data_IF_499460332809
#
_entry.id   IF_499460332809
#
_cell.length_a   1.000
_cell.length_b   1.000
_cell.length_c   1.000
_cell.angle_alpha   90.00
_cell.angle_beta   90.00
_cell.angle_gamma   90.00
#
_symmetry.space_group_name_H-M   'P 1'
#
loop_
_entity.id
_entity.type
_entity.pdbx_description
1 polymer ?
#
# COMPACT_ATOMS: atom_id res chain seq x y z
N UNK A 1 21.00 49.82 71.17
CA UNK A 1 21.97 50.56 70.44
C UNK A 1 22.19 50.98 69.47
N UNK A 2 21.93 52.22 69.74
CA UNK A 2 22.93 53.26 68.66
C UNK A 2 23.30 52.68 67.32
N UNK A 3 22.28 53.89 66.54
CA UNK A 3 22.79 55.14 66.00
C UNK A 3 24.01 55.02 65.08
N UNK A 4 23.57 55.52 63.36
CA UNK A 4 23.20 57.71 63.34
C UNK A 4 24.35 57.43 62.10
N UNK A 5 24.16 58.15 61.35
CA UNK A 5 24.05 59.17 61.04
C UNK A 5 24.58 59.74 59.95
N UNK A 6 23.58 60.51 58.63
CA UNK A 6 24.02 62.08 57.97
C UNK A 6 24.80 62.33 57.19
N UNK A 7 24.19 62.42 56.00
CA UNK A 7 24.34 64.19 55.26
C UNK A 7 25.80 63.99 54.84
N UNK A 8 25.62 64.99 53.11
CA UNK A 8 24.26 65.43 52.42
C UNK A 8 25.67 66.30 51.75
N UNK A 9 24.49 66.88 50.64
CA UNK A 9 24.93 68.13 50.14
C UNK A 9 25.55 68.16 48.31
N UNK A 10 24.66 68.26 47.63
CA UNK A 10 25.00 69.19 46.65
C UNK A 10 26.04 69.28 45.11
N UNK A 11 24.76 69.58 44.17
CA UNK A 11 24.28 70.60 43.26
C UNK A 11 26.03 70.98 42.18
N UNK A 12 25.88 70.63 41.62
CA UNK A 12 25.96 71.87 40.16
C UNK A 12 25.94 71.25 38.80
N UNK A 13 25.07 72.01 38.03
CA UNK A 13 24.49 72.09 36.51
C UNK A 13 26.14 72.58 35.63
N UNK A 14 26.03 71.56 34.72
CA UNK A 14 26.50 72.54 33.49
C UNK A 14 26.34 71.57 32.23
N UNK A 15 25.48 72.57 31.90
CA UNK A 15 25.07 72.31 30.32
C UNK A 15 26.14 72.75 28.95
N UNK A 16 25.84 72.43 28.11
CA UNK A 16 26.12 72.13 26.52
C UNK A 16 26.81 70.79 26.24
N UNK A 17 25.94 70.22 24.70
CA UNK A 17 25.63 71.30 23.62
C UNK A 17 25.25 69.93 22.84
N UNK A 18 23.76 70.71 21.90
CA UNK A 18 23.60 69.49 20.64
C UNK A 18 24.59 69.21 19.72
N UNK A 19 24.42 68.13 18.92
CA UNK A 19 24.94 67.86 17.93
C UNK A 19 23.92 66.61 17.56
N UNK A 20 23.14 66.74 16.38
CA UNK A 20 22.70 66.19 16.09
C UNK A 20 23.33 65.72 14.91
N UNK A 21 23.58 64.09 15.04
CA UNK A 21 23.95 62.94 13.63
C UNK A 21 22.61 62.10 13.30
N UNK A 22 22.43 61.92 12.66
CA UNK A 22 21.36 61.37 11.77
C UNK A 22 21.86 60.05 11.01
N UNK A 23 22.34 58.89 11.75
CA UNK A 23 22.44 57.31 11.65
C UNK A 23 21.00 56.86 10.71
N UNK A 24 21.26 56.77 9.81
CA UNK A 24 20.37 55.99 9.08
C UNK A 24 20.50 54.50 9.77
N UNK A 25 20.35 54.00 10.06
CA UNK A 25 20.35 52.61 10.24
C UNK A 25 19.03 51.84 9.65
N UNK A 26 19.65 51.59 8.36
CA UNK A 26 18.71 50.42 7.45
C UNK A 26 18.76 49.35 8.41
N UNK A 27 17.78 48.49 9.01
CA UNK A 27 17.63 47.64 9.49
C UNK A 27 17.13 46.50 8.45
N UNK A 28 18.11 45.88 7.94
CA UNK A 28 17.65 44.53 6.91
C UNK A 28 17.09 43.69 8.06
N UNK A 29 16.00 43.56 8.28
CA UNK A 29 14.81 42.87 8.58
C UNK A 29 15.37 41.49 7.90
N UNK A 30 16.03 40.56 8.05
CA UNK A 30 16.09 38.89 6.90
C UNK A 30 15.10 38.61 8.14
N UNK A 31 13.84 38.60 7.46
CA UNK A 31 12.84 37.39 7.67
C UNK A 31 12.87 36.11 8.09
N UNK A 32 13.60 35.64 8.83
CA UNK A 32 13.73 34.26 9.04
C UNK A 32 12.37 34.02 9.57
N UNK A 33 11.96 33.48 7.59
CA UNK A 33 10.43 32.50 8.05
C UNK A 33 10.67 31.15 8.33
N UNK A 34 10.33 30.89 9.81
CA UNK A 34 10.25 29.93 10.71
C UNK A 34 9.43 28.98 10.08
N UNK A 35 9.55 27.88 9.37
CA UNK A 35 8.94 27.13 8.77
C UNK A 35 8.20 26.55 9.98
N UNK A 36 6.80 27.02 10.22
CA UNK A 36 5.79 26.61 10.77
C UNK A 36 5.64 24.92 10.37
N UNK A 37 6.24 24.25 11.19
CA UNK A 37 5.68 23.19 11.29
C UNK A 37 4.41 22.83 11.30
N UNK A 38 3.34 22.71 10.52
CA UNK A 38 2.24 22.56 10.59
C UNK A 38 1.80 21.30 11.50
N UNK A 39 0.85 21.66 12.44
CA UNK A 39 0.18 20.72 13.38
C UNK A 39 -0.03 19.39 13.19
N UNK A 40 0.54 18.05 13.40
CA UNK A 40 -0.24 16.87 13.02
C UNK A 40 -0.73 15.95 12.07
N UNK A 41 -0.21 16.61 11.14
CA UNK A 41 -0.19 15.52 9.62
C UNK A 41 0.89 14.29 9.80
N UNK A 42 0.36 13.24 10.20
CA UNK A 42 1.21 12.04 10.57
C UNK A 42 1.46 11.69 9.11
N UNK A 43 2.69 10.76 9.00
CA UNK A 43 2.68 10.42 7.61
C UNK A 43 2.50 9.09 7.27
N UNK A 44 1.71 8.84 6.03
CA UNK A 44 1.38 7.88 5.41
C UNK A 44 2.13 7.19 4.69
N UNK A 45 1.93 6.19 5.03
CA UNK A 45 3.17 4.59 3.79
C UNK A 45 2.12 4.03 3.07
N UNK A 46 2.55 3.99 1.33
CA UNK A 46 1.71 3.17 1.21
C UNK A 46 2.57 2.24 -0.02
N UNK A 47 2.03 1.38 -0.58
CA UNK A 47 3.01 0.08 -0.86
C UNK A 47 2.79 0.54 -2.27
N UNK A 48 3.52 0.08 -3.23
CA UNK A 48 2.83 0.28 -4.89
C UNK A 48 4.35 -0.48 -5.71
N UNK A 49 3.96 -0.88 -7.31
CA UNK A 49 4.76 -1.42 -7.96
C UNK A 49 4.99 -0.37 -8.94
N UNK A 50 5.65 -0.94 -9.73
CA UNK A 50 6.31 -0.03 -11.02
C UNK A 50 7.15 -0.86 -12.02
N UNK A 51 6.46 -0.48 -13.51
CA UNK A 51 7.31 -1.11 -14.55
C UNK A 51 6.74 -0.66 -15.85
N UNK A 52 8.11 -0.81 -16.53
CA UNK A 52 8.02 -0.41 -18.00
C UNK A 52 7.37 -0.85 -18.78
N UNK A 53 6.86 -0.38 -19.87
CA UNK A 53 6.00 -0.93 -21.08
C UNK A 53 6.08 -2.96 -21.44
N UNK A 54 7.38 -2.96 -21.16
CA UNK A 54 7.67 -4.68 -21.03
C UNK A 54 7.72 -5.49 -19.91
N UNK A 55 6.78 -4.93 -18.81
CA UNK A 55 6.51 -5.12 -17.46
C UNK A 55 8.13 -5.57 -16.52
N UNK A 56 8.87 -4.73 -17.11
CA UNK A 56 10.11 -5.01 -15.98
C UNK A 56 10.51 -3.99 -15.07
N UNK A 57 11.09 -4.74 -14.58
CA UNK A 57 11.33 -3.61 -13.59
C UNK A 57 12.17 -2.38 -13.77
N UNK A 58 11.65 -1.44 -12.81
CA UNK A 58 12.58 -0.21 -13.22
C UNK A 58 12.33 0.70 -11.41
N UNK A 59 13.80 1.28 -11.72
CA UNK A 59 14.06 2.13 -10.47
C UNK A 59 13.37 3.31 -10.61
N UNK A 60 13.10 3.45 -9.33
CA UNK A 60 12.08 5.09 -9.06
C UNK A 60 12.86 5.29 -8.15
N UNK A 61 13.29 7.01 -8.71
CA UNK A 61 14.14 7.84 -7.88
C UNK A 61 12.77 8.88 -7.08
N UNK A 62 12.95 9.35 -5.61
CA UNK A 62 11.98 10.33 -5.16
C UNK A 62 11.78 11.36 -5.72
N UNK A 63 12.74 12.26 -6.34
CA UNK A 63 12.45 13.27 -6.84
C UNK A 63 11.82 13.30 -7.88
N UNK A 64 11.09 12.15 -8.77
CA UNK A 64 11.08 12.04 -9.79
C UNK A 64 9.60 11.71 -9.54
N UNK A 65 9.07 11.98 -8.30
CA UNK A 65 7.23 11.49 -7.55
C UNK A 65 7.06 12.21 -7.43
N UNK A 66 5.81 13.05 -7.52
CA UNK A 66 4.47 13.60 -7.04
C UNK A 66 3.03 12.47 -6.51
N UNK A 67 2.79 13.20 -5.60
CA UNK A 67 1.46 12.77 -4.98
C UNK A 67 0.38 13.93 -4.54
N UNK A 68 -0.44 13.21 -4.62
CA UNK A 68 -1.86 14.04 -4.10
C UNK A 68 -2.77 13.10 -3.19
N UNK A 69 -3.33 13.76 -2.01
CA UNK A 69 -4.87 12.72 -1.57
C UNK A 69 -5.89 14.00 -1.65
N UNK A 70 -6.98 13.65 -1.97
CA UNK A 70 -8.11 14.41 -2.39
C UNK A 70 -7.49 15.76 -3.29
N UNK A 71 -7.07 15.08 -4.20
CA UNK A 71 -6.44 16.38 -5.25
C UNK A 71 -5.27 17.22 -4.32
N UNK A 72 -5.13 17.45 -3.54
CA UNK A 72 -3.89 18.48 -3.36
C UNK A 72 -3.13 17.57 -2.87
N UNK A 73 -1.46 18.49 -3.34
CA UNK A 73 -0.44 18.22 -3.17
C UNK A 73 0.50 17.45 -1.81
N UNK A 74 0.70 16.70 -1.94
CA UNK A 74 1.43 15.87 -0.55
C UNK A 74 2.86 15.86 -0.86
N UNK A 75 3.71 16.12 0.35
CA UNK A 75 4.89 15.81 0.59
C UNK A 75 5.67 14.29 0.47
N UNK A 76 6.25 14.30 -0.78
CA UNK A 76 7.17 12.69 -0.94
C UNK A 76 8.39 12.57 0.67
N UNK A 77 8.28 12.12 1.62
CA UNK A 77 9.43 11.77 2.81
C UNK A 77 10.22 10.69 2.38
N UNK A 78 10.13 9.68 1.47
CA UNK A 78 10.68 8.48 2.00
C UNK A 78 10.32 7.36 0.65
N UNK A 79 11.14 7.27 -0.34
CA UNK A 79 10.81 5.87 -1.01
C UNK A 79 11.84 4.74 -0.77
N UNK A 80 11.46 3.81 -0.76
CA UNK A 80 12.73 2.40 -0.63
C UNK A 80 11.94 1.30 -1.42
N UNK A 81 13.10 0.27 -1.41
CA UNK A 81 12.26 -0.97 -1.76
C UNK A 81 11.52 -1.72 -0.71
N UNK A 82 10.88 -2.11 -0.99
CA UNK A 82 10.39 -2.97 0.45
C UNK A 82 10.69 -4.59 0.72
N UNK A 83 11.48 -5.11 -0.26
CA UNK A 83 11.84 -6.50 -0.33
C UNK A 83 12.22 -6.71 1.38
N UNK A 84 12.86 -6.11 1.73
CA UNK A 84 13.40 -6.60 3.67
C UNK A 84 12.46 -6.41 4.46
N UNK A 85 10.80 -6.10 4.21
CA UNK A 85 9.64 -5.48 4.75
C UNK A 85 9.38 -6.94 5.62
N UNK A 86 8.94 -7.17 6.75
CA UNK A 86 7.88 -8.55 6.93
C UNK A 86 6.77 -9.02 5.75
N UNK A 87 6.28 -9.60 5.22
CA UNK A 87 5.28 -10.28 4.40
C UNK A 87 4.27 -11.09 4.91
N UNK A 88 2.72 -10.72 5.04
CA UNK A 88 2.00 -11.15 5.69
C UNK A 88 1.13 -11.41 4.23
N UNK A 89 0.86 -12.43 3.67
CA UNK A 89 0.45 -12.84 2.31
C UNK A 89 -0.57 -14.06 2.65
N UNK A 90 -2.11 -14.05 1.47
CA UNK A 90 -2.69 -15.28 1.51
C UNK A 90 -2.78 -15.37 -0.11
N UNK A 91 -2.66 -16.83 -0.44
CA UNK A 91 -2.85 -17.82 -1.75
C UNK A 91 -4.60 -17.84 -1.69
N UNK A 92 -4.71 -16.79 -2.47
CA UNK A 92 -6.20 -17.08 -2.83
C UNK A 92 -7.02 -17.61 -4.32
N UNK A 93 -7.50 -18.98 -3.79
CA UNK A 93 -7.23 -19.54 -5.21
C UNK A 93 -8.81 -20.18 -5.35
N UNK A 94 -8.87 -19.87 -6.88
CA UNK A 94 -10.66 -20.74 -7.26
C UNK A 94 -10.54 -21.70 -7.33
N UNK A 95 -11.58 -22.46 -6.75
CA UNK A 95 -11.75 -24.24 -6.65
C UNK A 95 -13.30 -24.26 -7.91
N UNK A 96 -13.86 -23.11 -8.36
CA UNK A 96 -14.98 -23.11 -9.09
C UNK A 96 -15.01 -23.97 -10.44
N UNK A 97 -16.03 -24.28 -11.02
CA UNK A 97 -16.42 -25.46 -12.02
C UNK A 97 -15.57 -25.22 -13.51
N UNK A 98 -15.50 -23.72 -13.83
CA UNK A 98 -14.94 -22.99 -14.97
C UNK A 98 -13.03 -22.90 -15.16
N UNK A 99 -12.87 -23.15 -13.81
CA UNK A 99 -10.84 -23.54 -13.35
C UNK A 99 -10.88 -24.95 -13.28
N UNK A 100 -11.72 -26.08 -13.49
CA UNK A 100 -11.65 -27.34 -13.27
C UNK A 100 -10.93 -28.01 -14.42
N UNK A 101 -10.56 -27.55 -15.56
CA UNK A 101 -9.87 -28.21 -16.55
C UNK A 101 -8.49 -27.47 -16.35
N UNK A 102 -8.14 -26.91 -15.94
CA UNK A 102 -6.83 -26.00 -15.47
C UNK A 102 -6.72 -26.54 -14.09
N UNK A 103 -6.74 -27.75 -12.97
CA UNK A 103 -7.24 -27.24 -12.01
C UNK A 103 -5.46 -28.18 -11.31
N UNK A 104 -4.77 -28.89 -12.47
CA UNK A 104 -3.94 -29.46 -12.06
C UNK A 104 -2.65 -28.29 -11.89
N UNK A 105 -2.79 -27.65 -13.19
CA UNK A 105 -1.29 -26.29 -13.20
C UNK A 105 -1.95 -25.45 -12.33
N UNK A 106 -3.34 -25.13 -11.65
CA UNK A 106 -3.24 -23.93 -10.79
C UNK A 106 -3.07 -24.62 -9.52
N UNK A 107 -3.52 -25.75 -9.51
CA UNK A 107 -2.67 -26.28 -7.82
C UNK A 107 -1.05 -25.58 -8.00
N UNK A 108 -0.58 -26.18 -8.83
CA UNK A 108 0.68 -26.14 -8.79
C UNK A 108 1.83 -24.81 -9.10
N UNK A 109 0.74 -23.98 -9.59
CA UNK A 109 1.33 -22.52 -9.60
C UNK A 109 1.02 -21.98 -8.03
N UNK A 110 -0.31 -22.31 -7.43
CA UNK A 110 -0.46 -21.92 -6.03
C UNK A 110 0.37 -22.26 -4.99
N UNK A 111 0.91 -23.59 -5.08
CA UNK A 111 1.74 -24.24 -4.34
C UNK A 111 3.33 -23.65 -4.64
N UNK A 112 3.46 -23.00 -5.54
CA UNK A 112 4.96 -22.71 -6.17
C UNK A 112 4.86 -21.06 -6.12
N UNK A 113 3.62 -20.62 -6.08
CA UNK A 113 3.91 -18.93 -5.26
C UNK A 113 3.56 -19.18 -3.76
N UNK A 114 3.02 -20.56 -2.96
CA UNK A 114 2.84 -19.88 -1.77
C UNK A 114 4.48 -20.36 -0.98
N UNK A 115 5.21 -21.53 -1.83
CA UNK A 115 6.85 -21.88 -1.67
C UNK A 115 7.67 -20.61 -1.74
N UNK A 116 7.17 -19.90 -2.71
CA UNK A 116 8.46 -18.97 -3.02
C UNK A 116 8.15 -17.48 -2.30
N UNK A 117 6.66 -17.57 -1.45
CA UNK A 117 6.82 -16.68 -0.46
C UNK A 117 6.93 -16.98 0.94
N UNK A 118 6.97 -18.07 1.21
CA UNK A 118 7.40 -18.88 2.31
C UNK A 118 8.94 -18.60 3.30
N UNK A 119 9.21 -17.61 2.64
CA UNK A 119 10.61 -17.24 3.26
C UNK A 119 11.31 -16.07 3.83
N UNK A 120 12.41 -16.33 4.82
CA UNK A 120 12.65 -14.71 5.67
C UNK A 120 11.65 -14.67 6.59
N UNK A 121 10.84 -15.71 7.09
CA UNK A 121 10.04 -15.62 8.30
C UNK A 121 8.25 -15.01 7.99
N UNK A 122 8.50 -14.62 6.36
CA UNK A 122 7.07 -14.28 5.95
C UNK A 122 5.97 -15.21 6.27
N UNK A 123 4.69 -15.29 7.09
CA UNK A 123 3.40 -15.93 7.05
C UNK A 123 2.51 -15.58 5.78
N UNK A 124 2.34 -16.64 6.04
CA UNK A 124 1.05 -17.38 4.54
C UNK A 124 0.04 -18.29 4.95
N UNK A 125 -0.95 -17.68 4.38
CA UNK A 125 -2.35 -18.40 4.23
C UNK A 125 -2.94 -18.94 2.84
N UNK A 126 -3.76 -20.12 3.26
CA UNK A 126 -4.13 -20.54 2.10
C UNK A 126 -6.23 -20.13 2.06
N UNK A 127 -6.01 -19.66 1.26
CA UNK A 127 -7.94 -19.34 0.93
C UNK A 127 -8.38 -20.11 -0.38
N UNK A 128 -9.28 -20.80 0.10
CA UNK A 128 -9.68 -21.66 -1.49
C UNK A 128 -11.32 -21.47 -1.25
N UNK A 129 -11.52 -20.89 -2.66
CA UNK A 129 -12.94 -20.45 -2.79
C UNK A 129 -13.69 -21.02 -4.24
N UNK A 130 -15.24 -21.15 -3.89
CA UNK A 130 -15.88 -21.29 -4.90
C UNK A 130 -16.91 -20.68 -4.73
N UNK A 131 -18.42 -21.74 -4.61
CA UNK A 131 -19.43 -20.75 -4.20
C UNK A 131 -19.52 -20.47 -2.64
N UNK A 132 -18.52 -20.72 -1.83
CA UNK A 132 -18.09 -19.89 -0.52
C UNK A 132 -16.75 -20.30 -0.40
N UNK A 133 -16.31 -19.17 0.71
CA UNK A 133 -14.80 -19.02 1.04
C UNK A 133 -14.37 -20.13 2.09
N UNK A 134 -13.78 -20.63 2.25
CA UNK A 134 -12.91 -21.70 2.95
C UNK A 134 -11.26 -21.20 3.19
N UNK A 135 -11.15 -20.69 4.32
CA UNK A 135 -9.82 -20.15 4.60
C UNK A 135 -8.84 -21.05 5.68
N UNK A 136 -7.48 -21.10 6.07
CA UNK A 136 -6.63 -22.15 6.56
C UNK A 136 -6.64 -20.91 8.01
N UNK A 137 -6.80 -21.73 9.24
CA UNK A 137 -7.24 -20.48 10.82
C UNK A 137 -6.09 -19.90 11.00
N UNK A 138 -4.86 -20.42 10.87
CA UNK A 138 -3.82 -19.83 11.05
C UNK A 138 -2.38 -19.70 9.57
N UNK A 139 -1.50 -18.83 9.50
CA UNK A 139 -0.51 -19.49 8.88
C UNK A 139 0.24 -20.81 8.64
N UNK A 140 -0.09 -21.24 7.81
CA UNK A 140 0.27 -22.80 6.83
C UNK A 140 1.82 -23.23 6.61
N UNK A 141 2.58 -24.03 7.04
CA UNK A 141 4.00 -24.05 6.51
C UNK A 141 3.28 -24.70 5.00
N UNK A 142 4.47 -25.16 4.37
CA UNK A 142 4.25 -25.86 2.84
C UNK A 142 3.69 -27.02 2.75
N UNK A 143 4.22 -28.12 3.57
CA UNK A 143 3.34 -29.12 3.43
C UNK A 143 1.70 -29.03 3.55
N UNK A 144 1.18 -28.64 4.70
CA UNK A 144 -0.07 -28.24 5.12
C UNK A 144 -0.63 -27.35 3.43
N UNK A 145 -0.06 -26.10 3.19
CA UNK A 145 -0.97 -26.31 2.19
C UNK A 145 -0.76 -27.02 1.05
N UNK A 146 0.23 -27.49 0.78
CA UNK A 146 0.28 -28.26 -0.16
C UNK A 146 -0.59 -29.95 -0.27
N UNK A 147 -1.07 -30.19 0.76
CA UNK A 147 -1.80 -30.91 1.46
C UNK A 147 -3.57 -30.59 1.47
N UNK A 148 -3.43 -29.72 1.82
CA UNK A 148 -4.50 -28.86 1.37
C UNK A 148 -5.59 -28.74 0.15
N UNK A 149 -4.34 -28.42 -1.11
CA UNK A 149 -4.61 -28.19 -2.51
C UNK A 149 -4.76 -29.28 -3.00
N UNK A 150 -3.95 -30.63 -2.59
CA UNK A 150 -4.35 -31.42 -3.46
C UNK A 150 -5.31 -32.51 -3.21
N UNK A 151 -5.72 -32.36 -1.75
CA UNK A 151 -7.40 -33.26 -1.09
C UNK A 151 -8.24 -32.25 -1.87
N UNK A 152 -8.51 -30.65 -2.69
CA UNK A 152 -9.31 -30.04 -3.26
C UNK A 152 -9.85 -30.60 -4.55
N UNK A 153 -11.21 -30.34 -4.74
CA UNK A 153 -11.73 -30.57 -6.01
C UNK A 153 -12.52 -29.07 -6.43
N UNK A 154 -12.40 -29.04 -7.68
CA UNK A 154 -13.10 -27.78 -8.49
C UNK A 154 -14.43 -28.00 -8.65
N UNK A 155 -15.36 -27.60 -8.58
CA UNK A 155 -16.82 -27.47 -8.19
C UNK A 155 -17.90 -26.30 -7.98
N UNK A 156 -19.00 -26.47 -8.19
CA UNK A 156 -19.41 -24.99 -7.86
C UNK A 156 -19.61 -23.80 -8.61
N UNK A 157 -19.90 -22.48 -8.27
CA UNK A 157 -20.13 -21.28 -8.72
C UNK A 157 -19.04 -20.51 -8.07
N UNK A 158 -18.82 -19.38 -8.70
CA UNK A 158 -17.05 -18.35 -7.71
C UNK A 158 -17.66 -17.03 -7.22
N UNK A 159 -17.43 -16.78 -5.95
CA UNK A 159 -17.86 -15.91 -5.16
C UNK A 159 -16.34 -15.40 -5.20
N UNK A 160 -15.19 -14.61 -5.86
CA UNK A 160 -13.92 -14.00 -6.23
C UNK A 160 -14.18 -12.74 -5.16
N UNK A 161 -15.21 -11.96 -5.12
CA UNK A 161 -15.35 -10.38 -3.88
C UNK A 161 -15.16 -11.09 -2.77
N UNK A 162 -16.25 -12.29 -2.35
CA UNK A 162 -16.16 -12.30 -1.03
C UNK A 162 -15.02 -13.20 -0.16
N UNK A 163 -13.97 -14.17 -1.82
CA UNK A 163 -12.89 -14.20 -1.39
C UNK A 163 -11.89 -13.18 -1.01
N UNK A 164 -11.57 -11.99 -1.48
CA UNK A 164 -10.79 -10.93 -1.44
C UNK A 164 -11.53 -10.12 -0.18
N UNK A 165 -12.65 -9.85 0.19
CA UNK A 165 -13.03 -9.12 1.14
C UNK A 165 -12.74 -9.60 2.47
N UNK A 166 -13.08 -11.33 3.02
CA UNK A 166 -13.10 -12.11 3.68
C UNK A 166 -11.71 -12.34 4.03
N UNK A 167 -10.87 -12.32 2.98
CA UNK A 167 -9.10 -12.78 3.47
C UNK A 167 -8.68 -11.40 3.94
N UNK A 168 -8.51 -10.09 2.94
CA UNK A 168 -8.69 -8.97 3.71
C UNK A 168 -9.02 -8.66 5.39
N UNK A 169 -9.82 -8.56 5.63
CA UNK A 169 -10.76 -8.84 7.07
C UNK A 169 -10.60 -9.78 8.19
N UNK A 170 -10.55 -10.97 7.54
CA UNK A 170 -10.32 -12.15 8.38
C UNK A 170 -8.50 -12.71 8.78
N UNK A 171 -7.87 -12.16 7.91
CA UNK A 171 -6.32 -12.92 8.07
C UNK A 171 -5.18 -12.40 7.74
N UNK A 172 -5.50 -10.71 7.12
CA UNK A 172 -4.58 -9.66 6.57
C UNK A 172 -5.17 -8.12 7.23
N UNK A 173 -6.22 -8.28 7.87
CA UNK A 173 -6.51 -6.74 8.71
C UNK A 173 -5.41 -5.94 9.29
N UNK A 174 -5.20 -4.74 9.00
CA UNK A 174 -4.27 -4.10 9.48
C UNK A 174 -4.34 -3.70 11.18
N UNK A 175 -5.30 -4.13 11.90
CA UNK A 175 -5.49 -3.52 13.30
C UNK A 175 -5.06 -5.44 13.83
N UNK A 176 -5.01 -6.56 13.41
CA UNK A 176 -4.63 -7.70 14.18
C UNK A 176 -2.96 -7.67 13.45
N UNK A 177 -2.81 -7.02 12.11
CA UNK A 177 -1.18 -7.33 11.78
C UNK A 177 -0.72 -5.90 11.85
N UNK A 178 -0.22 -4.88 12.76
CA UNK A 178 0.08 -3.59 12.91
C UNK A 178 1.55 -3.57 12.53
N UNK A 179 2.45 -4.62 12.90
CA UNK A 179 4.15 -4.65 12.72
C UNK A 179 4.03 -5.25 11.43
N UNK A 180 2.88 -5.36 10.87
CA UNK A 180 3.73 -6.24 9.29
C UNK A 180 2.56 -5.57 8.20
N UNK A 181 4.02 -4.56 7.75
CA UNK A 181 4.13 -3.95 6.74
C UNK A 181 3.34 -3.56 5.36
N UNK A 182 3.76 -5.23 4.58
CA UNK A 182 3.21 -5.76 3.63
C UNK A 182 2.51 -6.69 3.88
N UNK A 183 1.08 -6.24 2.96
CA UNK A 183 -0.12 -7.34 2.87
C UNK A 183 -0.48 -7.45 1.72
N UNK A 184 -0.05 -8.74 1.09
CA UNK A 184 -0.36 -9.11 -0.41
C UNK A 184 -1.66 -10.51 -0.08
N UNK A 185 -2.85 -10.37 -1.32
CA UNK A 185 -3.38 -11.33 -1.91
C UNK A 185 -2.79 -11.53 -2.85
N UNK A 186 -2.63 -13.18 -3.18
CA UNK A 186 -2.30 -13.68 -3.96
C UNK A 186 -3.69 -14.30 -5.00
N UNK A 187 -4.05 -13.53 -5.72
CA UNK A 187 -5.61 -14.13 -6.50
C UNK A 187 -4.82 -14.81 -7.51
N UNK A 188 -5.81 -16.16 -7.89
CA UNK A 188 -5.75 -17.38 -9.24
C UNK A 188 -7.37 -17.40 -9.57
N UNK A 189 -7.76 -16.89 -10.11
CA UNK A 189 -8.84 -16.96 -10.62
C UNK A 189 -9.47 -16.55 -12.27
N UNK A 190 -10.28 -17.09 -12.53
CA UNK A 190 -10.25 -16.58 -14.21
C UNK A 190 -11.56 -15.13 -14.04
N UNK A 191 -11.30 -15.05 -12.90
CA UNK A 191 -12.20 -13.58 -12.27
C UNK A 191 -13.58 -13.59 -12.48
N UNK A 192 -14.30 -14.57 -13.20
CA UNK A 192 -15.91 -14.17 -13.40
C UNK A 192 -16.36 -14.68 -11.75
N UNK A 193 -17.85 -13.69 -11.30
CA UNK A 193 -18.07 -13.41 -10.05
C UNK A 193 -19.85 -14.25 -10.69
N UNK A 194 -20.28 -14.73 -10.23
CA UNK A 194 -21.46 -15.27 -9.79
C UNK A 194 -22.42 -15.71 -8.55
N UNK A 195 -21.43 -15.53 -7.33
CA UNK A 195 -21.73 -16.16 -6.43
C UNK A 195 -21.36 -14.98 -4.99
N UNK A 196 -20.84 -14.11 -5.45
CA UNK A 196 -20.85 -13.26 -4.19
C UNK A 196 -21.72 -12.35 -3.58
N UNK A 197 -21.34 -12.22 -2.28
CA UNK A 197 -22.80 -11.97 -1.37
C UNK A 197 -22.45 -9.81 -1.41
N UNK A 198 -20.87 -9.88 -1.46
CA UNK A 198 -20.53 -8.23 -2.25
C UNK A 198 -20.38 -8.25 -3.07
N UNK A 199 -20.45 -6.61 -3.56
CA UNK A 199 -19.96 -6.33 -4.64
C UNK A 199 -18.07 -6.25 -5.06
N UNK A 200 -18.08 -5.93 -6.34
CA UNK A 200 -16.43 -5.60 -6.64
C UNK A 200 -16.04 -3.97 -6.01
N UNK A 201 -16.51 -3.34 -5.51
CA UNK A 201 -16.48 -1.89 -5.22
C UNK A 201 -15.98 -2.45 -4.04
N UNK A 202 -16.92 -3.20 -2.90
CA UNK A 202 -16.89 -3.29 -1.57
C UNK A 202 -15.66 -4.40 -1.71
N UNK A 203 -15.17 -4.94 -2.08
CA UNK A 203 -14.02 -5.81 -2.28
C UNK A 203 -13.00 -5.06 -2.09
N UNK A 204 -12.83 -4.01 -3.32
CA UNK A 204 -11.60 -3.04 -3.26
C UNK A 204 -11.45 -2.38 -2.66
N UNK A 205 -12.53 -1.55 -2.42
CA UNK A 205 -12.58 -0.38 -0.72
C UNK A 205 -11.91 -1.44 0.53
N UNK A 206 -12.25 -2.48 0.44
CA UNK A 206 -11.94 -3.35 1.56
C UNK A 206 -10.28 -3.57 1.76
N UNK A 207 -9.79 -4.02 0.42
CA UNK A 207 -8.77 -4.41 0.03
C UNK A 207 -7.54 -2.77 0.59
N UNK A 208 -8.24 -1.70 0.16
CA UNK A 208 -7.43 -0.54 0.26
C UNK A 208 -7.59 0.37 1.51
N UNK A 209 -8.78 -0.19 2.84
CA UNK A 209 -8.42 0.21 3.60
C UNK A 209 -7.84 -0.55 4.69
N UNK A 210 -7.62 -2.03 4.27
CA UNK A 210 -6.57 -2.99 4.92
C UNK A 210 -5.26 -2.40 4.56
N UNK A 211 -5.32 -1.99 3.57
CA UNK A 211 -3.71 -1.57 2.93
C UNK A 211 -3.38 -2.95 1.86
N UNK A 212 -4.00 -3.64 1.64
CA UNK A 212 -3.56 -4.70 0.90
C UNK A 212 -3.45 -4.88 -0.63
N UNK A 213 -2.10 -5.61 -0.98
CA UNK A 213 -1.78 -5.25 -2.73
C UNK A 213 -2.48 -6.75 -3.25
N UNK A 214 -3.58 -6.64 -3.88
CA UNK A 214 -3.88 -7.65 -4.58
C UNK A 214 -2.83 -7.52 -5.93
N UNK A 215 -2.42 -9.08 -5.86
CA UNK A 215 -1.90 -9.66 -6.81
C UNK A 215 -2.64 -10.62 -8.06
N UNK A 216 -2.84 -10.51 -9.34
CA UNK A 216 -3.92 -11.52 -9.54
C UNK A 216 -2.86 -12.33 -11.03
N UNK A 217 -3.24 -13.71 -11.05
CA UNK A 217 -3.32 -14.67 -11.86
C UNK A 217 -4.40 -14.85 -12.34
N UNK A 218 -4.29 -14.27 -13.79
CA UNK A 218 -5.92 -14.63 -14.26
C UNK A 218 -5.30 -15.75 -15.20
N UNK A 219 -6.14 -16.73 -14.84
CA UNK A 219 -6.19 -17.85 -15.78
C UNK A 219 -7.37 -17.71 -17.06
N UNK A 220 -6.65 -18.29 -18.37
CA UNK A 220 -7.83 -18.83 -19.58
C UNK A 220 -8.60 -19.43 -19.05
N UNK A 221 -10.09 -19.40 -18.81
CA UNK A 221 -10.91 -20.62 -18.70
C UNK A 221 -12.42 -19.96 -19.99
N UNK A 222 -12.46 -21.06 -21.02
CA UNK A 222 -13.35 -21.05 -21.91
C UNK A 222 -14.92 -20.53 -21.33
N UNK A 223 -14.94 -20.33 -20.18
CA UNK A 223 -16.20 -19.91 -19.74
C UNK A 223 -16.01 -18.63 -19.26
N UNK A 224 -14.65 -17.61 -19.01
CA UNK A 224 -14.58 -16.77 -18.89
C UNK A 224 -15.11 -15.43 -19.43
N UNK A 225 -15.42 -14.48 -19.18
CA UNK A 225 -16.13 -13.50 -20.16
C UNK A 225 -14.94 -12.01 -19.62
N UNK A 226 -15.01 -11.03 -20.31
CA UNK A 226 -14.14 -9.73 -20.38
C UNK A 226 -14.42 -9.05 -19.17
N UNK A 227 -15.37 -9.42 -18.33
CA UNK A 227 -15.87 -8.54 -17.04
C UNK A 227 -14.69 -8.90 -15.85
N UNK A 228 -14.66 -10.30 -15.89
CA UNK A 228 -13.76 -10.89 -14.78
C UNK A 228 -12.43 -10.84 -14.80
N UNK A 229 -11.52 -10.70 -16.35
CA UNK A 229 -10.33 -10.18 -16.73
C UNK A 229 -9.90 -9.06 -16.06
N UNK A 230 -11.14 -8.27 -16.23
CA UNK A 230 -11.27 -6.73 -16.39
C UNK A 230 -11.17 -6.18 -14.76
N UNK A 231 -12.10 -6.90 -13.86
CA UNK A 231 -11.95 -6.71 -12.55
C UNK A 231 -11.07 -7.08 -11.82
N UNK A 232 -9.99 -8.06 -12.50
CA UNK A 232 -8.46 -8.79 -11.38
C UNK A 232 -7.99 -7.40 -11.55
N UNK A 233 -7.77 -7.25 -13.20
CA UNK A 233 -7.04 -6.04 -13.63
C UNK A 233 -7.12 -4.54 -12.85
N UNK A 234 -7.96 -4.36 -12.35
CA UNK A 234 -8.62 -2.80 -12.02
C UNK A 234 -7.92 -3.22 -10.31
N UNK A 235 -8.61 -4.29 -10.09
CA UNK A 235 -8.44 -4.39 -8.36
C UNK A 235 -6.92 -4.78 -8.01
N UNK A 236 -6.20 -4.94 -9.14
CA UNK A 236 -4.84 -5.04 -8.92
C UNK A 236 -4.11 -3.94 -8.88
N UNK A 237 -4.46 -3.20 -10.18
CA UNK A 237 -4.01 -1.66 -10.01
C UNK A 237 -3.93 -0.74 -8.97
N UNK A 238 -4.81 -0.77 -8.52
CA UNK A 238 -5.91 -0.21 -7.66
C UNK A 238 -5.30 -0.29 -6.53
N UNK A 239 -5.11 -1.77 -6.01
CA UNK A 239 -4.56 -1.85 -4.61
C UNK A 239 -3.18 -1.16 -4.58
N UNK A 240 -2.25 -1.13 -5.67
CA UNK A 240 -0.87 -1.06 -6.13
C UNK A 240 0.10 -2.35 -6.41
N UNK A 241 -0.69 -3.64 -6.19
CA UNK A 241 -0.02 -4.76 -6.94
C UNK A 241 -0.08 -4.73 -8.45
N UNK A 242 -0.27 -5.65 -8.88
CA UNK A 242 0.09 -6.45 -10.59
C UNK A 242 -1.09 -7.91 -10.69
N UNK A 243 -1.16 -7.43 -12.33
CA UNK A 243 -2.58 -8.89 -12.76
C UNK A 243 -1.36 -9.46 -13.82
N UNK A 244 -1.19 -10.48 -14.12
CA UNK A 244 -0.72 -11.39 -15.27
C UNK A 244 -1.74 -11.97 -16.00
N UNK A 245 -2.16 -11.81 -17.54
CA UNK A 245 -2.73 -13.17 -17.90
C UNK A 245 -2.41 -13.92 -18.59
N UNK A 246 -2.33 -15.62 -18.37
CA UNK A 246 -1.53 -16.54 -18.57
C UNK A 246 -2.57 -17.56 -19.09
N UNK A 247 -2.12 -18.18 -20.53
CA UNK A 247 -2.94 -19.54 -20.69
C UNK A 247 -2.50 -20.90 -19.88
N UNK A 248 -1.09 -20.92 -19.82
CA UNK A 248 -0.50 -21.41 -18.87
C UNK A 248 -0.28 -20.95 -17.54
N UNK A 249 -0.85 -21.36 -16.30
CA UNK A 249 -0.59 -20.90 -14.79
C UNK A 249 1.05 -20.63 -14.64
N UNK A 250 1.69 -21.45 -14.81
CA UNK A 250 3.04 -21.98 -14.88
C UNK A 250 3.64 -20.32 -15.07
N UNK A 251 3.37 -19.99 -16.03
CA UNK A 251 4.37 -18.91 -16.78
C UNK A 251 3.85 -17.52 -16.10
N UNK A 252 2.73 -17.56 -15.26
CA UNK A 252 2.74 -16.34 -14.06
C UNK A 252 3.47 -16.61 -12.75
N UNK A 253 3.87 -17.62 -12.29
CA UNK A 253 4.56 -17.65 -11.16
C UNK A 253 5.61 -16.82 -10.94
N UNK A 254 6.50 -16.87 -12.04
CA UNK A 254 7.85 -16.14 -11.46
C UNK A 254 7.75 -14.34 -11.31
N UNK A 255 6.86 -13.83 -12.54
CA UNK A 255 7.19 -13.31 -12.70
C UNK A 255 6.24 -12.27 -11.71
N UNK A 256 5.19 -12.99 -11.27
CA UNK A 256 4.12 -12.27 -9.85
C UNK A 256 5.28 -12.44 -8.74
N UNK A 257 6.07 -13.50 -8.43
CA UNK A 257 7.13 -13.92 -7.33
C UNK A 257 7.79 -11.94 -7.38
N UNK A 258 8.47 -12.01 -8.57
CA UNK A 258 9.53 -11.14 -8.56
C UNK A 258 8.62 -9.57 -8.50
N UNK A 259 7.16 -9.16 -9.01
CA UNK A 259 6.63 -7.98 -9.02
C UNK A 259 6.05 -7.94 -7.22
N UNK A 260 5.71 -9.12 -6.43
CA UNK A 260 5.71 -8.59 -4.97
C UNK A 260 7.62 -8.28 -4.61
N UNK A 261 8.13 -8.70 -4.92
CA UNK A 261 9.81 -8.74 -4.29
C UNK A 261 9.93 -7.14 -4.57
N UNK A 262 9.33 -6.62 -6.00
CA UNK A 262 10.07 -5.22 -6.32
C UNK A 262 9.12 -4.09 -5.71
N UNK A 263 8.04 -4.29 -4.66
CA UNK A 263 7.20 -3.28 -4.17
C UNK A 263 8.36 -2.06 -3.56
N UNK A 264 7.70 -1.25 -3.60
CA UNK A 264 8.06 -0.04 -3.18
C UNK A 264 7.05 0.30 -2.10
N UNK A 265 8.23 0.74 -1.09
CA UNK A 265 7.17 1.71 0.27
C UNK A 265 7.51 2.89 -0.43
N UNK A 266 6.92 3.79 -0.36
CA UNK A 266 6.35 5.36 -0.57
C UNK A 266 5.91 5.85 0.89
N UNK A 267 6.44 6.71 1.61
CA UNK A 267 6.22 7.82 3.03
C UNK A 267 5.82 9.09 2.79
N UNK A 268 4.90 9.49 2.90
CA UNK A 268 4.49 10.73 2.22
C UNK A 268 3.61 11.73 3.46
N UNK A 269 3.37 13.19 3.45
CA UNK A 269 2.77 13.32 4.32
C UNK A 269 1.97 14.14 3.27
N UNK A 270 0.20 14.23 3.64
CA UNK A 270 -0.73 15.12 2.81
C UNK A 270 -0.48 16.16 3.18
N UNK A 271 -1.02 17.51 2.77
CA UNK A 271 -1.04 18.40 2.77
C UNK A 271 -2.06 18.69 3.71
N UNK A 272 -3.38 18.19 4.11
CA UNK A 272 -4.57 18.28 5.52
C UNK A 272 -4.20 17.15 5.80
N UNK A 273 -4.35 17.05 7.52
CA UNK A 273 -4.84 16.31 8.58
C UNK A 273 -6.19 15.32 7.54
N UNK A 274 -5.71 13.88 7.52
CA UNK A 274 -6.81 13.11 7.06
C UNK A 274 -7.92 12.31 8.32
N UNK A 275 -9.35 12.38 7.85
CA UNK A 275 -10.30 11.63 8.85
C UNK A 275 -10.09 10.04 8.47
N UNK A 276 -10.81 9.32 9.02
CA UNK A 276 -11.20 8.09 8.78
C UNK A 276 -11.85 7.16 8.29
N UNK A 277 -12.15 7.73 7.25
CA UNK A 277 -12.01 7.66 5.49
C UNK A 277 -11.18 7.25 4.43
N UNK A 278 -11.64 6.47 3.44
CA UNK A 278 -11.14 6.70 2.22
C UNK A 278 -10.93 7.98 1.61
N UNK A 279 -9.76 7.69 1.23
CA UNK A 279 -8.96 9.47 0.50
C UNK A 279 -8.93 9.35 -0.77
N UNK A 280 -8.73 9.50 -1.58
CA UNK A 280 -8.64 9.58 -3.21
C UNK A 280 -6.99 9.79 -2.87
N UNK A 281 -6.20 8.70 -3.55
CA UNK A 281 -5.08 9.03 -3.95
C UNK A 281 -4.14 9.28 -5.31
N UNK A 282 -3.78 10.03 -5.39
CA UNK A 282 -2.65 9.79 -6.93
C UNK A 282 -1.11 10.18 -6.59
N UNK A 283 -0.82 9.10 -7.56
CA UNK A 283 0.77 9.33 -8.05
C UNK A 283 1.01 9.49 -9.40
N UNK A 284 2.22 10.23 -9.62
CA UNK A 284 2.64 10.53 -10.81
C UNK A 284 4.62 10.78 -11.31
N UNK A 285 4.58 9.86 -11.76
CA UNK A 285 6.66 9.70 -11.88
C UNK A 285 6.51 11.17 -13.50
N UNK A 286 7.41 11.47 -13.80
CA UNK A 286 8.22 12.25 -14.48
C UNK A 286 9.01 11.36 -15.68
N UNK A 287 9.00 10.06 -14.59
CA UNK A 287 9.96 8.89 -15.87
C UNK A 287 8.91 8.46 -16.93
N UNK A 288 9.53 8.41 -18.28
CA UNK A 288 8.32 8.23 -19.21
C UNK A 288 8.69 6.43 -19.66
N UNK A 289 7.10 6.27 -20.21
CA UNK A 289 6.82 4.51 -20.08
C UNK A 289 6.95 4.23 -19.03
N UNK A 290 6.90 5.00 -17.80
CA UNK A 290 6.95 3.78 -16.31
C UNK A 290 5.65 3.96 -16.32
N UNK A 291 4.52 2.88 -15.48
CA UNK A 291 3.36 2.86 -15.09
C UNK A 291 3.93 2.21 -13.70
N UNK A 292 2.98 3.09 -12.88
CA UNK A 292 3.12 2.65 -11.45
C UNK A 292 1.27 2.42 -11.03
N UNK A 293 1.55 1.06 -10.74
CA UNK A 293 0.09 0.91 -9.82
C UNK A 293 0.61 1.14 -8.34
N UNK A 294 -0.21 1.54 -7.12
CA UNK A 294 -0.56 1.82 -6.72
C UNK A 294 -2.48 2.10 -5.61
N UNK A 295 -2.48 2.08 -4.53
CA UNK A 295 -4.10 2.01 -3.73
C UNK A 295 -4.55 3.42 -4.73
N UNK A 296 -5.95 3.44 -4.95
CA UNK A 296 -6.56 4.62 -5.60
C UNK A 296 -7.10 5.44 -4.79
N UNK A 297 -7.21 4.63 -3.47
CA UNK A 297 -7.60 5.30 -1.93
C UNK A 297 -6.42 4.79 -1.03
N UNK A 298 -6.29 6.25 -0.27
CA UNK A 298 -6.07 5.30 1.58
C UNK A 298 -7.00 5.52 2.57
N UNK A 299 -6.39 4.63 3.58
CA UNK A 299 -6.99 5.11 4.77
C UNK A 299 -5.90 5.30 5.72
N UNK A 300 -6.64 6.10 6.81
CA UNK A 300 -5.60 6.05 8.15
C UNK A 300 -6.48 5.88 9.24
N UNK A 301 -6.00 5.39 10.01
CA UNK A 301 -6.51 5.56 11.45
C UNK A 301 -6.03 5.55 12.42
#
# INVERSE_FOLDING_TARGET
>A
MRESAIMGHRLKQLMYGVVLFSAVLSQGQTALQASQSSPDNKSVQVLLTASDKRDSHVVLAQSELSVSVDKQPGQVNTLRAAKSDALLFAVVVDTSRSDAGGAALIKKAALQLFQGLSTGGNQGYLVLFNHSVAMSKKPLPVSQAQSALDATNFSGGTAVYDAIEQTCIQKLDRSGNPDTPRRVVLLISDGEDNSSHVTHTTAEETAEKEGVAVFSLITESSLAGPRGEHFMKEVSQDTGGRAISVKNPMDGVAPLLTAIEDQWALSFVPAQPLDQKLHSFGIKTSQKDVRISAPAHIFVQ
#
